data_IF_791353967758
#
_entry.id   IF_791353967758
#
_cell.length_a   1.000
_cell.length_b   1.000
_cell.length_c   1.000
_cell.angle_alpha   90.00
_cell.angle_beta   90.00
_cell.angle_gamma   90.00
#
_symmetry.space_group_name_H-M   'P 1'
#
loop_
_entity.id
_entity.type
_entity.pdbx_description
1 polymer ?
#
# COMPACT_ATOMS: atom_id res chain seq x y z
N UNK A 1 12.03 -15.31 1.33
CA UNK A 1 13.11 -15.55 2.66
C UNK A 1 13.04 -14.11 3.23
N UNK A 2 13.23 -13.24 2.32
CA UNK A 2 13.33 -11.84 3.00
C UNK A 2 12.15 -11.80 4.32
N UNK A 3 11.17 -11.75 4.39
CA UNK A 3 10.37 -11.56 5.43
C UNK A 3 10.60 -12.34 6.48
N UNK A 4 10.86 -14.09 6.21
CA UNK A 4 11.59 -14.72 7.40
C UNK A 4 12.59 -14.12 8.07
N UNK A 5 13.27 -13.40 7.27
CA UNK A 5 15.09 -13.28 7.69
C UNK A 5 14.22 -12.17 8.81
N UNK A 6 13.63 -10.92 8.46
CA UNK A 6 12.85 -9.53 9.63
C UNK A 6 12.30 -10.33 10.57
N UNK A 7 11.10 -11.01 10.30
CA UNK A 7 10.56 -11.65 11.65
C UNK A 7 11.39 -12.76 12.28
N UNK A 8 12.13 -13.39 12.15
CA UNK A 8 13.10 -14.35 12.75
C UNK A 8 14.09 -13.31 13.45
N UNK A 9 14.59 -11.89 12.53
CA UNK A 9 15.46 -11.02 13.60
C UNK A 9 14.44 -10.38 14.69
N UNK A 10 13.33 -10.00 14.43
CA UNK A 10 12.28 -9.51 15.39
C UNK A 10 12.46 -9.93 16.66
N UNK A 11 11.59 -11.65 15.96
CA UNK A 11 11.52 -12.83 17.32
C UNK A 11 12.53 -13.04 18.27
N UNK A 12 13.86 -13.26 17.63
CA UNK A 12 15.04 -12.92 18.01
C UNK A 12 15.47 -12.02 18.74
N UNK A 13 15.19 -10.86 18.64
CA UNK A 13 15.55 -9.50 19.82
C UNK A 13 14.45 -9.62 20.64
N UNK A 14 13.42 -9.61 20.87
CA UNK A 14 12.54 -9.63 21.74
C UNK A 14 13.03 -11.05 22.50
N UNK A 15 12.95 -12.22 22.37
CA UNK A 15 13.65 -13.20 23.03
C UNK A 15 15.17 -13.30 23.55
N UNK A 16 15.87 -12.88 22.87
CA UNK A 16 17.23 -12.06 23.57
C UNK A 16 16.69 -11.03 24.57
N UNK A 17 16.15 -9.92 24.38
CA UNK A 17 15.93 -9.12 25.43
C UNK A 17 15.02 -9.67 26.57
N UNK A 18 14.01 -10.85 26.27
CA UNK A 18 13.31 -11.39 27.39
C UNK A 18 14.34 -12.00 28.44
N UNK A 19 15.34 -12.37 28.05
CA UNK A 19 16.17 -13.38 28.59
C UNK A 19 17.39 -12.60 29.83
N UNK A 20 17.77 -11.55 28.61
CA UNK A 20 18.55 -10.31 29.56
C UNK A 20 18.06 -9.71 30.58
N UNK A 21 16.12 -9.62 30.52
CA UNK A 21 15.67 -9.21 31.97
C UNK A 21 15.42 -10.67 32.53
N UNK A 22 15.64 -11.47 32.58
CA UNK A 22 15.76 -12.89 33.40
C UNK A 22 16.46 -12.90 34.09
N UNK A 23 17.72 -12.54 33.16
CA UNK A 23 19.28 -12.39 34.10
C UNK A 23 19.20 -11.49 34.90
N UNK A 24 18.42 -10.15 34.55
CA UNK A 24 18.74 -9.22 35.10
C UNK A 24 17.90 -9.20 36.65
N UNK A 25 17.06 -10.18 37.23
CA UNK A 25 16.85 -10.54 37.95
C UNK A 25 17.34 -11.31 39.01
N UNK A 26 18.52 -11.91 38.65
CA UNK A 26 19.16 -12.93 39.73
C UNK A 26 19.61 -11.95 40.63
N UNK A 27 20.02 -13.09 41.98
CA UNK A 27 20.86 -11.95 43.28
C UNK A 27 22.25 -11.76 42.91
N UNK A 28 22.15 -10.34 43.53
CA UNK A 28 23.26 -9.91 43.14
C UNK A 28 23.74 -8.70 41.70
N UNK A 29 23.04 -8.82 41.19
CA UNK A 29 22.74 -8.08 39.66
C UNK A 29 22.08 -6.60 40.06
N UNK A 30 22.50 -5.50 39.50
CA UNK A 30 22.30 -3.96 39.36
C UNK A 30 20.74 -4.17 39.08
N UNK A 31 19.84 -3.52 40.15
CA UNK A 31 18.62 -3.23 40.00
C UNK A 31 17.61 -2.80 38.85
N UNK A 32 19.08 -1.59 38.34
CA UNK A 32 18.54 -0.41 37.63
C UNK A 32 18.79 -0.86 35.81
N UNK A 33 19.42 -2.25 35.56
CA UNK A 33 19.61 -2.50 34.40
C UNK A 33 18.64 -3.22 34.40
N UNK A 34 17.78 -4.33 35.21
CA UNK A 34 16.42 -4.91 34.78
C UNK A 34 15.57 -3.65 34.53
N UNK A 35 15.03 -2.50 34.96
CA UNK A 35 14.59 -1.16 34.95
C UNK A 35 14.61 -0.80 33.71
N UNK A 36 15.49 -0.63 33.14
CA UNK A 36 16.05 -0.35 31.91
C UNK A 36 15.75 -1.18 31.04
N UNK A 37 15.92 -2.21 30.86
CA UNK A 37 15.41 -3.56 29.91
C UNK A 37 14.08 -3.34 29.53
N UNK A 38 13.56 -3.34 30.77
CA UNK A 38 12.08 -3.22 30.92
C UNK A 38 11.44 -1.85 30.02
N UNK A 39 12.08 -1.17 30.06
CA UNK A 39 11.66 0.37 29.90
C UNK A 39 11.77 0.21 27.93
N UNK A 40 13.32 -0.22 27.66
CA UNK A 40 13.16 -0.56 26.45
C UNK A 40 12.46 -1.73 25.81
N UNK A 41 11.85 -2.75 26.17
CA UNK A 41 10.82 -3.54 25.55
C UNK A 41 9.68 -3.22 25.08
N UNK A 42 8.98 -2.00 26.60
CA UNK A 42 8.05 -1.39 26.17
C UNK A 42 8.01 -0.45 25.02
N UNK A 43 9.00 -0.34 24.62
CA UNK A 43 9.03 0.84 23.62
C UNK A 43 9.46 0.16 22.33
N UNK A 44 8.78 -1.47 22.26
CA UNK A 44 9.61 -2.34 20.83
C UNK A 44 8.01 -2.09 19.82
N UNK A 45 6.60 -1.96 20.84
CA UNK A 45 5.69 -1.91 19.92
C UNK A 45 5.39 -0.62 18.93
N UNK A 46 5.96 0.76 20.02
CA UNK A 46 6.25 2.13 19.30
C UNK A 46 6.94 1.97 17.92
N UNK A 47 8.27 1.35 18.21
CA UNK A 47 9.28 1.04 17.46
C UNK A 47 8.99 0.96 15.89
N UNK A 48 8.13 -0.29 16.52
CA UNK A 48 7.90 -1.03 15.45
C UNK A 48 6.69 -0.53 14.64
N UNK A 49 5.91 0.40 15.26
CA UNK A 49 4.78 0.79 14.66
C UNK A 49 5.49 2.05 13.97
N UNK A 50 6.51 2.58 14.35
CA UNK A 50 7.16 4.06 13.74
C UNK A 50 8.03 3.57 12.98
N UNK A 51 8.64 2.35 12.50
CA UNK A 51 9.32 1.79 11.51
C UNK A 51 8.43 1.06 10.14
N UNK A 52 7.42 0.38 10.98
CA UNK A 52 6.33 0.46 9.65
C UNK A 52 5.56 1.47 9.16
N UNK A 53 5.30 2.50 9.80
CA UNK A 53 4.52 3.57 9.78
C UNK A 53 4.91 4.75 8.69
N UNK A 54 6.42 4.01 7.92
CA UNK A 54 6.17 4.76 6.06
C UNK A 54 5.63 4.12 5.29
N UNK A 55 4.51 4.79 5.21
CA UNK A 55 3.48 4.41 4.24
C UNK A 55 4.00 4.05 3.01
N UNK A 56 4.25 3.05 2.05
CA UNK A 56 4.52 3.13 1.12
C UNK A 56 4.61 4.13 -0.19
N UNK A 57 3.50 5.25 0.00
CA UNK A 57 2.91 5.97 -0.97
C UNK A 57 1.88 6.81 -0.17
N UNK A 58 2.35 8.06 -0.35
CA UNK A 58 1.61 9.22 0.78
C UNK A 58 0.98 10.34 -0.70
N UNK A 59 -0.26 10.67 -0.17
CA UNK A 59 -1.19 11.50 -0.69
C UNK A 59 -0.06 12.74 -0.48
N UNK A 60 -0.31 13.74 -1.86
CA UNK A 60 0.17 15.13 -1.95
C UNK A 60 -0.78 15.44 -2.58
N UNK A 61 -0.82 16.98 -2.68
CA UNK A 61 -1.58 17.88 -3.20
C UNK A 61 -1.39 17.93 -4.48
N UNK A 62 -0.29 17.88 -4.79
CA UNK A 62 0.22 17.49 -7.06
C UNK A 62 -0.32 16.57 -7.14
N UNK A 63 -0.87 15.43 -6.43
CA UNK A 63 -1.86 13.79 -7.43
C UNK A 63 -3.41 14.56 -7.75
N UNK A 64 -3.59 15.80 -6.91
CA UNK A 64 -5.13 16.38 -7.25
C UNK A 64 -5.15 16.76 -8.57
N UNK A 65 -6.72 15.89 -9.32
CA UNK A 65 -7.06 16.49 -10.39
C UNK A 65 -7.79 17.54 -10.42
N UNK A 66 -8.24 18.31 -8.81
CA UNK A 66 -9.18 19.43 -8.62
C UNK A 66 -10.80 18.50 -8.85
N UNK A 67 -11.21 17.50 -8.42
CA UNK A 67 -12.07 17.06 -8.74
C UNK A 67 -12.19 15.84 -7.23
N UNK A 68 -13.33 16.45 -6.19
CA UNK A 68 -13.38 15.98 -5.02
C UNK A 68 -13.79 14.50 -4.81
N UNK A 69 -14.35 14.39 -5.73
CA UNK A 69 -14.91 12.42 -5.81
C UNK A 69 -13.78 11.37 -6.19
N UNK A 70 -13.12 12.05 -6.76
CA UNK A 70 -11.41 11.75 -7.86
C UNK A 70 -11.10 11.17 -6.76
N UNK A 71 -10.30 13.04 -6.58
CA UNK A 71 -9.27 13.03 -5.57
C UNK A 71 -9.39 11.61 -4.24
N UNK A 72 -10.91 11.84 -3.97
CA UNK A 72 -11.11 10.65 -3.01
C UNK A 72 -10.95 9.32 -3.19
N UNK A 73 -10.79 9.05 -4.71
CA UNK A 73 -10.89 7.91 -5.20
C UNK A 73 -9.56 7.51 -4.87
N UNK A 74 -8.73 8.67 -5.62
CA UNK A 74 -7.05 8.47 -5.49
C UNK A 74 -6.65 8.06 -4.11
N UNK A 75 -7.42 8.69 -2.95
CA UNK A 75 -6.44 8.41 -1.25
C UNK A 75 -6.91 7.09 -1.08
N UNK A 76 -8.41 6.69 -1.26
CA UNK A 76 -8.23 5.12 -1.29
C UNK A 76 -7.47 4.61 -1.74
N UNK A 77 -7.19 4.50 -3.34
CA UNK A 77 -6.14 3.83 -3.75
C UNK A 77 -5.16 3.25 -3.13
N UNK A 78 -4.72 4.65 -2.63
CA UNK A 78 -3.43 4.84 -2.26
C UNK A 78 -3.28 3.95 -0.89
N UNK A 79 -4.44 3.80 -0.29
CA UNK A 79 -4.64 3.55 0.97
C UNK A 79 -4.49 2.24 0.50
N UNK A 80 -5.54 1.66 -0.49
CA UNK A 80 -5.43 0.16 -0.96
C UNK A 80 -3.63 -0.77 -0.96
N UNK A 81 -3.17 0.18 -1.79
CA UNK A 81 -1.35 -0.16 -2.18
C UNK A 81 -0.69 -0.14 -1.07
N UNK A 82 -1.36 0.49 0.17
CA UNK A 82 -0.20 0.23 1.44
C UNK A 82 -1.00 -0.33 2.16
N UNK A 83 -1.84 -0.78 1.82
CA UNK A 83 -2.26 -2.32 2.71
C UNK A 83 -2.34 -3.37 2.21
N UNK A 84 -1.79 -3.33 0.86
CA UNK A 84 -1.44 -4.54 0.40
C UNK A 84 0.26 -4.54 0.64
N UNK A 85 0.64 -3.51 0.68
CA UNK A 85 1.99 -3.07 0.90
C UNK A 85 2.38 -4.28 2.31
N UNK A 86 1.58 -3.60 3.38
CA UNK A 86 1.42 -4.16 4.28
C UNK A 86 1.51 -5.83 4.13
N UNK A 87 0.90 -6.42 3.36
CA UNK A 87 0.61 -7.92 3.62
C UNK A 87 1.88 -8.21 2.76
N UNK A 88 2.55 -7.94 1.91
CA UNK A 88 3.46 -7.97 0.86
C UNK A 88 4.86 -7.55 2.30
N UNK A 89 4.71 -6.77 3.07
CA UNK A 89 6.03 -7.37 4.09
C UNK A 89 5.97 -7.90 5.53
N UNK A 90 4.89 -8.01 5.62
CA UNK A 90 4.82 -8.61 7.07
C UNK A 90 4.07 -9.68 6.96
N UNK A 91 4.28 -11.02 7.97
CA UNK A 91 3.47 -12.13 7.97
C UNK A 91 1.91 -12.26 8.32
N UNK A 92 1.02 -11.77 7.14
CA UNK A 92 0.00 -11.57 7.61
C UNK A 92 -1.18 -12.59 7.14
N UNK A 93 -0.53 -13.43 6.66
CA UNK A 93 -1.06 -14.69 5.86
C UNK A 93 -1.41 -14.69 4.15
N UNK A 94 -1.57 -15.82 4.10
CA UNK A 94 -2.07 -15.81 2.72
C UNK A 94 -3.56 -15.22 2.01
N UNK A 95 -4.75 -15.65 3.02
CA UNK A 95 -5.78 -14.89 2.92
C UNK A 95 -5.71 -13.64 3.04
N UNK A 96 -5.11 -12.95 3.84
CA UNK A 96 -5.00 -11.31 4.07
C UNK A 96 -4.37 -11.00 2.81
N UNK A 97 -3.39 -11.26 2.52
CA UNK A 97 -2.64 -10.83 1.11
C UNK A 97 -3.62 -11.10 -0.28
N UNK A 98 -3.91 -11.92 -0.16
CA UNK A 98 -5.28 -12.14 -1.85
C UNK A 98 -6.26 -11.21 -1.39
N UNK A 99 -6.96 -11.22 -0.25
CA UNK A 99 -8.34 -9.97 0.08
C UNK A 99 -7.44 -8.71 -0.26
N UNK A 100 -5.84 -8.23 0.52
CA UNK A 100 -5.82 -6.71 -0.63
C UNK A 100 -5.70 -6.87 -1.40
N UNK A 101 -5.14 -7.56 -2.59
CA UNK A 101 -4.61 -7.73 -3.44
C UNK A 101 -6.47 -7.72 -4.35
N UNK A 102 -7.43 -8.55 -4.32
CA UNK A 102 -8.75 -8.31 -4.38
C UNK A 102 -8.99 -6.76 -4.52
N UNK A 103 -9.19 -6.34 -3.29
CA UNK A 103 -9.88 -5.45 -2.75
C UNK A 103 -9.00 -4.02 -3.54
N UNK A 104 -7.74 -4.10 -3.75
CA UNK A 104 -7.62 -3.25 -4.62
C UNK A 104 -7.51 -3.29 -6.21
N UNK A 105 -8.03 -4.34 -7.22
CA UNK A 105 -8.33 -4.48 -8.07
C UNK A 105 -9.62 -4.01 -8.72
N UNK A 106 -10.57 -4.38 -7.20
CA UNK A 106 -11.96 -3.84 -7.65
C UNK A 106 -12.60 -2.94 -7.22
N UNK A 107 -11.72 -2.18 -6.76
CA UNK A 107 -11.90 -0.99 -6.17
C UNK A 107 -11.34 -0.06 -7.50
N UNK A 108 -9.98 -0.43 -8.64
CA UNK A 108 -9.49 0.24 -9.03
C UNK A 108 -10.82 0.14 -10.54
N UNK A 109 -11.56 -0.96 -10.79
CA UNK A 109 -12.24 -1.39 -11.53
C UNK A 109 -13.35 -0.10 -11.47
N UNK A 110 -13.39 -0.10 -10.22
CA UNK A 110 -14.90 0.60 -10.10
C UNK A 110 -14.46 2.36 -10.14
N UNK A 111 -13.43 2.67 -9.72
CA UNK A 111 -12.87 3.80 -9.93
C UNK A 111 -12.70 4.44 -11.51
N UNK A 112 -12.42 3.57 -11.85
CA UNK A 112 -12.18 3.44 -13.80
C UNK A 112 -13.08 3.86 -14.48
N UNK A 113 -14.66 2.80 -13.93
CA UNK A 113 -15.80 3.23 -14.45
C UNK A 113 -16.43 4.26 -14.03
N UNK A 114 -16.06 4.72 -12.97
CA UNK A 114 -16.67 6.16 -12.56
C UNK A 114 -16.12 7.51 -13.12
N UNK A 115 -15.17 7.42 -13.54
CA UNK A 115 -13.92 8.67 -14.34
C UNK A 115 -14.09 8.48 -16.03
N UNK A 116 -14.10 7.43 -16.27
CA UNK A 116 -15.17 7.02 -17.81
C UNK A 116 -16.04 7.45 -18.20
N UNK A 117 -17.08 7.38 -16.94
CA UNK A 117 -18.40 7.64 -17.24
C UNK A 117 -18.38 9.47 -17.07
N UNK A 118 -17.73 9.57 -16.08
CA UNK A 118 -17.56 11.76 -16.35
C UNK A 118 -16.54 12.15 -17.49
N UNK A 119 -15.96 11.09 -18.02
CA UNK A 119 -15.27 12.00 -19.17
C UNK A 119 -16.33 11.32 -20.55
N UNK A 120 -17.07 10.50 -20.53
CA UNK A 120 -18.04 10.28 -21.55
C UNK A 120 -19.33 11.61 -21.14
N UNK A 121 -19.57 11.58 -20.24
CA UNK A 121 -21.23 12.33 -19.79
C UNK A 121 -20.81 13.81 -20.27
N UNK A 122 -19.17 14.42 -20.13
CA UNK A 122 -18.59 15.75 -20.62
C UNK A 122 -18.05 16.09 -21.71
N UNK A 123 -18.02 15.03 -22.68
CA UNK A 123 -17.55 14.97 -24.28
C UNK A 123 -16.23 15.40 -23.80
N UNK A 124 -15.14 14.67 -23.68
CA UNK A 124 -13.90 14.66 -23.37
C UNK A 124 -13.39 14.25 -24.30
N UNK A 125 -12.43 14.72 -24.95
CA UNK A 125 -11.99 14.75 -26.75
C UNK A 125 -11.17 12.94 -26.37
N UNK A 126 -10.18 13.44 -25.15
CA UNK A 126 -9.51 12.22 -25.05
C UNK A 126 -9.55 11.07 -24.55
N UNK A 127 -11.52 10.54 -24.14
CA UNK A 127 -11.83 9.79 -23.61
C UNK A 127 -10.94 8.05 -24.35
N UNK A 128 -10.89 7.92 -25.02
CA UNK A 128 -10.31 6.48 -26.03
C UNK A 128 -9.45 6.39 -25.76
N UNK A 129 -8.57 7.14 -26.20
CA UNK A 129 -7.41 6.73 -25.51
C UNK A 129 -6.72 6.85 -24.02
N UNK A 130 -7.49 7.16 -23.32
CA UNK A 130 -7.30 7.47 -21.55
C UNK A 130 -7.71 6.08 -21.47
N UNK A 131 -9.19 5.47 -21.57
CA UNK A 131 -9.74 4.11 -21.78
C UNK A 131 -8.36 2.94 -21.82
N UNK A 132 -8.43 3.25 -22.92
CA UNK A 132 -7.04 2.36 -23.34
C UNK A 132 -6.02 1.86 -22.43
N UNK A 133 -5.83 3.03 -21.79
CA UNK A 133 -4.72 2.77 -20.27
C UNK A 133 -5.23 2.08 -19.57
N UNK A 134 -6.62 2.44 -19.28
CA UNK A 134 -7.67 1.47 -18.19
C UNK A 134 -7.20 -0.02 -18.26
N UNK A 135 -8.19 0.01 -19.73
CA UNK A 135 -7.95 -1.24 -20.24
C UNK A 135 -6.40 -2.49 -20.20
N UNK A 136 -5.96 -1.59 -20.88
CA UNK A 136 -4.35 -2.50 -20.51
C UNK A 136 -3.98 -2.52 -19.43
N UNK A 137 -4.00 -1.73 -18.15
CA UNK A 137 -3.50 -1.76 -17.38
C UNK A 137 -4.38 -2.97 -16.39
N UNK A 138 -5.78 -2.91 -16.38
CA UNK A 138 -6.48 -4.34 -15.90
C UNK A 138 -6.02 -5.51 -16.62
N UNK A 139 -5.94 -5.66 -18.01
CA UNK A 139 -5.59 -6.87 -18.84
C UNK A 139 -3.74 -7.29 -18.08
N UNK A 140 -2.79 -6.58 -17.80
CA UNK A 140 -1.87 -6.92 -16.83
C UNK A 140 -1.71 -7.23 -15.62
N UNK A 141 -2.93 -6.36 -14.54
CA UNK A 141 -2.80 -7.10 -13.51
C UNK A 141 -3.71 -8.38 -13.46
N UNK A 142 -4.70 -8.82 -14.47
CA UNK A 142 -4.99 -10.29 -15.23
C UNK A 142 -4.21 -11.26 -15.06
N UNK A 143 -3.17 -10.80 -16.02
CA UNK A 143 -2.18 -11.96 -16.02
C UNK A 143 -1.30 -11.94 -14.85
N UNK A 144 -1.07 -10.84 -14.12
CA UNK A 144 -0.09 -10.82 -12.35
C UNK A 144 -1.08 -11.80 -11.64
N UNK A 145 -2.69 -11.61 -11.65
CA UNK A 145 -3.28 -12.79 -10.50
C UNK A 145 -2.98 -14.14 -10.99
N UNK A 146 -2.99 -14.12 -12.31
CA UNK A 146 -2.95 -15.67 -13.17
C UNK A 146 -1.50 -16.34 -12.27
N UNK A 147 -0.31 -15.26 -12.53
CA UNK A 147 0.86 -15.91 -11.90
C UNK A 147 0.77 -15.60 -10.38
N UNK A 148 0.43 -15.28 -9.59
CA UNK A 148 0.02 -14.64 -8.26
C UNK A 148 -0.40 -16.42 -8.06
N UNK A 149 -1.41 -17.08 -8.68
CA UNK A 149 -2.09 -18.58 -8.34
C UNK A 149 -0.64 -19.45 -8.28
N UNK A 150 0.40 -19.63 -8.93
CA UNK A 150 1.22 -20.12 -9.37
C UNK A 150 2.73 -20.30 -8.48
N UNK A 151 2.83 -18.41 -8.62
CA UNK A 151 3.98 -18.53 -7.55
C UNK A 151 4.19 -17.08 -6.95
N UNK A 152 3.13 -16.86 -5.59
CA UNK A 152 2.41 -16.13 -4.88
C UNK A 152 3.93 -15.16 -4.63
N UNK A 153 5.10 -15.76 -3.67
CA UNK A 153 5.96 -14.86 -2.79
C UNK A 153 6.60 -14.33 -4.02
N UNK A 154 6.79 -14.61 -5.57
CA UNK A 154 7.88 -13.75 -6.05
C UNK A 154 6.69 -12.79 -6.82
N UNK A 155 5.36 -13.24 -7.10
CA UNK A 155 4.76 -12.07 -8.12
C UNK A 155 3.98 -10.92 -7.12
N UNK A 156 3.78 -11.06 -5.66
CA UNK A 156 3.04 -10.02 -4.97
C UNK A 156 4.03 -8.97 -4.92
N UNK A 157 5.31 -9.32 -5.05
CA UNK A 157 5.83 -7.68 -4.64
C UNK A 157 6.03 -7.17 -5.75
N UNK A 158 5.99 -7.64 -6.91
CA UNK A 158 6.04 -7.07 -8.24
C UNK A 158 5.31 -6.00 -8.97
N UNK A 159 3.96 -7.19 -8.40
CA UNK A 159 2.38 -6.28 -8.45
C UNK A 159 2.14 -5.42 -7.76
N UNK A 160 2.74 -5.00 -6.49
CA UNK A 160 2.79 -3.98 -5.64
C UNK A 160 3.46 -2.93 -6.63
N UNK A 161 4.79 -3.45 -6.63
CA UNK A 161 5.18 -1.94 -7.26
C UNK A 161 4.83 -1.45 -8.55
N UNK A 162 4.09 -2.67 -9.59
CA UNK A 162 3.64 -2.04 -10.60
C UNK A 162 2.69 -1.05 -10.78
N UNK A 163 1.60 -1.78 -9.71
CA UNK A 163 0.07 -0.93 -9.55
C UNK A 163 0.89 0.06 -9.04
N UNK A 164 1.64 0.80 -7.94
CA UNK A 164 1.53 1.68 -7.29
C UNK A 164 2.52 2.97 -8.38
N UNK A 165 3.36 2.27 -9.08
CA UNK A 165 4.15 3.04 -10.46
C UNK A 165 3.31 3.59 -11.24
N UNK A 166 2.40 2.92 -11.77
CA UNK A 166 1.39 2.79 -13.02
C UNK A 166 0.32 4.07 -12.60
N UNK A 167 -0.19 4.37 -10.96
CA UNK A 167 -0.69 4.86 -10.36
C UNK A 167 -0.74 5.98 -10.63
N UNK A 168 0.88 6.02 -9.68
CA UNK A 168 1.36 7.72 -9.45
C UNK A 168 1.62 8.43 -11.03
N UNK A 169 2.17 7.84 -11.91
CA UNK A 169 2.17 8.15 -13.50
C UNK A 169 0.76 8.42 -13.87
N UNK A 170 0.14 7.40 -14.07
CA UNK A 170 -1.46 7.94 -14.24
C UNK A 170 -2.03 8.99 -13.84
N UNK A 171 -2.27 9.30 -12.74
CA UNK A 171 -2.86 10.32 -12.08
C UNK A 171 -1.75 11.69 -12.65
N UNK A 172 -0.46 11.71 -12.32
CA UNK A 172 0.04 12.83 -12.57
C UNK A 172 0.14 13.53 -13.51
N UNK A 173 -0.25 12.45 -14.79
CA UNK A 173 0.10 12.56 -16.18
C UNK A 173 -0.97 12.71 -17.18
N UNK A 174 -2.23 11.40 -17.02
CA UNK A 174 -3.32 11.44 -17.86
C UNK A 174 -4.45 12.05 -17.15
N UNK A 175 -4.57 11.95 -16.00
CA UNK A 175 -5.92 12.16 -15.19
C UNK A 175 -5.70 13.49 -14.93
N UNK A 176 -4.90 14.42 -14.60
CA UNK A 176 -4.81 15.95 -14.78
C UNK A 176 -5.40 16.54 -16.07
N UNK A 177 -4.79 15.92 -17.16
CA UNK A 177 -5.35 16.53 -18.82
C UNK A 177 -6.94 16.83 -18.90
N UNK A 178 -7.77 16.09 -18.06
CA UNK A 178 -9.21 16.23 -18.05
C UNK A 178 -9.72 17.26 -16.75
N UNK A 179 -8.91 17.37 -16.51
CA UNK A 179 -9.15 18.31 -14.90
C UNK A 179 -9.75 19.76 -16.07
N UNK A 180 -9.34 20.64 -16.45
CA UNK A 180 -9.59 21.74 -17.00
C UNK A 180 -10.94 21.84 -18.16
N UNK A 181 -10.88 20.13 -18.87
CA UNK A 181 -11.79 20.05 -19.47
C UNK A 181 -13.22 19.99 -18.93
N UNK A 182 -13.36 19.25 -17.54
CA UNK A 182 -13.98 18.88 -16.89
C UNK A 182 -14.48 20.15 -15.66
N UNK A 183 -13.73 20.91 -15.68
CA UNK A 183 -14.09 22.00 -14.88
C UNK A 183 -14.66 23.23 -15.69
N UNK A 184 -14.34 23.03 -16.85
CA UNK A 184 -15.27 24.35 -17.95
C UNK A 184 -16.61 23.75 -18.46
N UNK A 185 -17.15 22.37 -17.99
CA UNK A 185 -18.37 21.73 -17.86
C UNK A 185 -18.95 22.08 -16.49
N UNK A 186 -18.31 22.79 -15.53
CA UNK A 186 -18.91 22.86 -13.75
C UNK A 186 -18.68 21.73 -13.19
N UNK A 187 -17.87 20.34 -13.75
CA UNK A 187 -17.46 19.76 -12.26
C UNK A 187 -16.47 20.31 -11.48
N UNK A 188 -16.87 20.11 -10.47
CA UNK A 188 -15.63 19.98 -9.35
C UNK A 188 -15.47 18.53 -7.96
#
# INVERSE_FOLDING_TARGET
MRKSLQTLGLSVFIVVSLIIIGIGLLPGMNPWISVVMAAILLTIPVLNKWLTSKRFVEWKDELSVGIGSIDDDHKKLLTLINNLQTAVYYPTGEAFERQALQELVDYTKYHFEREEKMMRDNDYPDYEPHKRQHEAMIAKVSGFMEAYEKDRESTVEEITVFLKDWLLKHIAGTDKKYSGHLHSRGVS
#
